data_IF_440899912478
#
_entry.id   IF_440899912478
#
_cell.length_a   1.000
_cell.length_b   1.000
_cell.length_c   1.000
_cell.angle_alpha   90.00
_cell.angle_beta   90.00
_cell.angle_gamma   90.00
#
_symmetry.space_group_name_H-M   'P 1'
#
loop_
_entity.id
_entity.type
_entity.pdbx_description
1 polymer ?
#
# COMPACT_ATOMS: atom_id res chain seq x y z
N UNK A 1 7.75 27.57 16.07
CA UNK A 1 7.78 28.31 15.19
C UNK A 1 5.95 28.39 14.88
N UNK A 2 5.19 28.97 14.81
CA UNK A 2 4.07 28.73 14.21
C UNK A 2 3.69 27.86 12.90
N UNK A 3 2.64 26.73 12.94
CA UNK A 3 2.94 26.49 11.34
C UNK A 3 2.18 27.46 10.43
N UNK A 4 2.70 27.54 9.16
CA UNK A 4 2.38 28.19 8.14
C UNK A 4 0.97 28.07 8.12
N UNK A 5 -0.11 29.48 7.31
CA UNK A 5 -1.41 28.95 7.04
C UNK A 5 -1.70 27.59 5.77
N UNK A 6 -0.77 27.54 4.91
CA UNK A 6 -0.31 26.69 3.96
C UNK A 6 0.04 25.02 4.84
N UNK A 7 0.53 25.23 5.25
CA UNK A 7 0.51 23.82 6.64
C UNK A 7 -0.37 23.01 6.87
N UNK A 8 -1.09 23.72 7.74
CA UNK A 8 -2.47 23.83 8.12
C UNK A 8 -3.51 23.08 7.59
N UNK A 9 -3.50 24.00 6.18
CA UNK A 9 -4.26 23.39 5.01
C UNK A 9 -4.04 22.55 4.31
N UNK A 10 -3.02 21.90 4.47
CA UNK A 10 -2.31 20.73 3.62
C UNK A 10 -2.77 19.15 4.51
N UNK A 11 -2.50 19.72 5.69
CA UNK A 11 -2.81 18.45 6.77
C UNK A 11 -4.55 18.73 6.84
N UNK A 12 -4.83 19.60 7.03
CA UNK A 12 -6.40 19.00 6.55
C UNK A 12 -6.60 18.48 5.42
N UNK A 13 -6.58 18.66 4.25
CA UNK A 13 -7.04 18.01 3.13
C UNK A 13 -6.40 16.70 2.88
N UNK A 14 -5.52 16.24 4.29
CA UNK A 14 -4.82 14.81 4.42
C UNK A 14 -6.01 14.03 4.58
N UNK A 15 -6.18 14.97 6.11
CA UNK A 15 -7.41 13.99 7.21
C UNK A 15 -8.49 13.95 6.24
N UNK A 16 -9.14 14.42 5.55
CA UNK A 16 -10.03 14.58 4.55
C UNK A 16 -10.50 13.20 3.39
N UNK A 17 -9.22 13.05 2.95
CA UNK A 17 -9.04 12.13 2.12
C UNK A 17 -8.70 11.14 3.12
N UNK A 18 -7.98 11.14 3.95
CA UNK A 18 -8.12 9.46 4.26
C UNK A 18 -9.36 8.95 5.08
N UNK A 19 -10.42 10.01 5.72
CA UNK A 19 -11.60 10.17 6.06
C UNK A 19 -12.64 9.20 4.24
N UNK A 20 -12.21 9.93 3.18
CA UNK A 20 -12.94 9.41 2.05
C UNK A 20 -12.80 8.37 1.63
N UNK A 21 -11.27 7.92 1.73
CA UNK A 21 -10.85 6.49 1.92
C UNK A 21 -11.07 5.64 2.40
N UNK A 22 -11.37 5.72 3.76
CA UNK A 22 -11.46 4.46 4.89
C UNK A 22 -13.09 4.55 5.13
N UNK A 23 -13.54 5.50 4.58
CA UNK A 23 -15.32 5.41 5.10
C UNK A 23 -16.20 5.24 4.16
N UNK A 24 -15.70 6.01 2.81
CA UNK A 24 -16.05 5.97 1.57
C UNK A 24 -16.96 7.64 1.32
N UNK A 25 -17.71 7.77 0.05
CA UNK A 25 -18.27 8.93 0.08
C UNK A 25 -19.04 9.80 1.39
N UNK A 26 -18.59 10.91 1.58
CA UNK A 26 -19.18 11.26 3.02
C UNK A 26 -19.62 12.88 2.43
N UNK A 27 -21.55 13.32 2.86
CA UNK A 27 -21.54 14.97 3.30
C UNK A 27 -20.04 15.83 3.62
N UNK A 28 -20.56 16.98 3.52
CA UNK A 28 -19.97 18.23 3.85
C UNK A 28 -20.12 18.31 5.69
N UNK A 29 -21.59 17.43 5.96
CA UNK A 29 -21.55 17.59 7.26
C UNK A 29 -21.40 16.27 8.19
N UNK A 30 -20.79 15.90 7.49
CA UNK A 30 -20.02 14.52 7.64
C UNK A 30 -18.49 14.78 8.29
N UNK A 31 -18.24 15.23 7.17
CA UNK A 31 -16.38 15.85 6.98
C UNK A 31 -16.52 16.96 8.25
N UNK A 32 -17.28 17.52 8.48
CA UNK A 32 -17.07 18.48 9.45
C UNK A 32 -17.26 17.94 11.00
N UNK A 33 -18.31 17.00 11.16
CA UNK A 33 -18.10 16.33 12.34
C UNK A 33 -17.06 15.52 12.73
N UNK A 34 -16.76 14.72 11.72
CA UNK A 34 -15.53 14.07 11.84
C UNK A 34 -13.84 14.77 11.76
N UNK A 35 -13.96 15.90 11.28
CA UNK A 35 -12.59 16.60 11.08
C UNK A 35 -12.51 17.95 12.05
N UNK A 36 -13.73 17.66 12.86
CA UNK A 36 -14.06 19.32 13.49
C UNK A 36 -13.54 20.64 13.18
N UNK A 37 -13.88 20.45 11.84
CA UNK A 37 -13.45 22.23 11.30
C UNK A 37 -15.30 22.69 11.35
N UNK A 38 -15.13 24.10 11.06
CA UNK A 38 -15.78 25.44 10.99
C UNK A 38 -16.82 24.57 9.89
N UNK A 39 -18.02 25.71 9.50
CA UNK A 39 -18.73 24.97 8.36
C UNK A 39 -18.02 26.08 6.97
N UNK A 40 -17.67 27.00 7.06
CA UNK A 40 -16.63 27.89 6.28
C UNK A 40 -15.87 27.19 5.61
N UNK A 41 -14.41 26.72 6.85
CA UNK A 41 -13.07 25.81 6.75
C UNK A 41 -13.85 24.68 5.76
N UNK A 42 -14.92 23.66 5.84
CA UNK A 42 -15.04 22.23 5.16
C UNK A 42 -15.29 22.89 3.68
N UNK A 43 -16.32 23.99 3.51
CA UNK A 43 -16.92 24.44 2.09
C UNK A 43 -15.65 24.79 1.27
N UNK A 44 -14.95 25.53 1.92
CA UNK A 44 -13.24 25.60 1.44
C UNK A 44 -12.59 24.54 0.86
N UNK A 45 -12.24 23.63 2.11
CA UNK A 45 -11.93 22.39 1.78
C UNK A 45 -12.37 21.57 0.86
N UNK A 46 -13.57 21.31 0.24
CA UNK A 46 -14.40 20.70 -0.45
C UNK A 46 -14.26 21.39 -2.13
N UNK A 47 -14.13 22.45 -1.90
CA UNK A 47 -14.04 23.54 -3.15
C UNK A 47 -12.28 23.13 -3.73
N UNK A 48 -11.70 23.24 -2.57
CA UNK A 48 -10.16 23.49 -3.35
C UNK A 48 -9.42 21.82 -3.59
N UNK A 49 -10.54 20.36 -2.80
CA UNK A 49 -10.46 19.11 -3.45
C UNK A 49 -10.84 19.35 -4.73
N UNK A 50 -11.99 19.65 -5.03
CA UNK A 50 -12.60 19.92 -6.38
C UNK A 50 -12.01 20.12 -7.32
N UNK A 51 -11.50 21.39 -7.34
CA UNK A 51 -10.25 22.27 -7.86
C UNK A 51 -9.81 21.37 -7.83
N UNK A 52 -8.83 20.73 -7.12
CA UNK A 52 -7.58 20.45 -7.82
C UNK A 52 -8.10 18.74 -8.69
N UNK A 53 -9.27 18.31 -8.49
CA UNK A 53 -9.86 17.48 -9.20
C UNK A 53 -9.85 15.85 -8.61
N UNK A 54 -9.63 16.40 -6.87
CA UNK A 54 -8.95 15.04 -5.91
C UNK A 54 -10.49 14.31 -5.37
N UNK A 55 -11.47 15.25 -5.75
CA UNK A 55 -13.06 14.68 -5.23
C UNK A 55 -13.69 15.51 -5.82
N UNK A 56 -14.92 14.49 -6.28
CA UNK A 56 -16.34 14.92 -7.07
C UNK A 56 -17.41 14.73 -6.58
N UNK A 57 -18.38 14.83 -6.92
CA UNK A 57 -20.02 14.55 -6.36
C UNK A 57 -19.86 13.44 -6.82
N UNK A 58 -20.44 12.41 -6.09
CA UNK A 58 -20.97 11.21 -6.43
C UNK A 58 -21.94 10.26 -6.30
N UNK A 59 -22.92 11.47 -5.67
CA UNK A 59 -24.52 11.06 -5.24
C UNK A 59 -25.31 12.44 -4.24
N UNK A 60 -26.17 11.96 -3.96
CA UNK A 60 -26.90 12.50 -2.76
C UNK A 60 -27.14 11.72 -1.58
N UNK A 61 -27.43 12.36 -0.20
CA UNK A 61 -27.98 11.23 1.16
C UNK A 61 -29.49 12.43 1.35
N UNK A 62 -30.39 11.61 1.84
CA UNK A 62 -31.26 12.25 2.59
C UNK A 62 -32.80 12.41 2.02
N UNK A 63 -32.58 11.54 1.02
CA UNK A 63 -34.02 11.30 -0.12
C UNK A 63 -34.89 11.33 0.63
N UNK A 64 -35.36 10.62 2.00
CA UNK A 64 -36.28 10.92 3.13
C UNK A 64 -36.65 11.76 3.72
N UNK A 65 -35.05 12.49 3.79
CA UNK A 65 -35.97 13.87 4.58
C UNK A 65 -36.69 15.03 4.35
N UNK A 66 -37.38 15.81 5.07
CA UNK A 66 -37.56 17.32 4.14
C UNK A 66 -36.24 18.03 4.85
N UNK A 67 -35.90 18.59 3.43
CA UNK A 67 -35.29 19.92 2.95
C UNK A 67 -34.05 18.98 1.39
N UNK A 68 -33.03 20.28 1.54
CA UNK A 68 -32.51 19.92 0.01
C UNK A 68 -31.54 18.69 0.65
N UNK A 69 -31.24 17.42 -0.51
CA UNK A 69 -30.71 16.43 -0.42
C UNK A 69 -29.17 16.62 0.00
N UNK A 70 -28.45 16.35 0.68
CA UNK A 70 -26.97 16.79 0.88
C UNK A 70 -26.45 16.11 -0.33
N UNK A 71 -25.24 16.69 -0.64
CA UNK A 71 -24.13 16.06 -1.58
C UNK A 71 -23.08 14.85 -1.13
N UNK A 72 -23.19 14.02 -1.87
CA UNK A 72 -22.25 13.73 -1.36
C UNK A 72 -20.67 13.46 -2.15
N UNK A 73 -19.45 13.55 -1.51
CA UNK A 73 -18.47 14.01 -2.15
C UNK A 73 -17.24 12.45 -1.64
N UNK A 74 -16.70 12.14 -3.32
CA UNK A 74 -16.28 10.78 -3.26
C UNK A 74 -14.70 11.27 -3.56
N UNK A 75 -13.84 10.42 -3.75
CA UNK A 75 -12.37 10.80 -4.25
C UNK A 75 -12.46 10.28 -5.96
N UNK A 76 -12.32 11.22 -6.58
CA UNK A 76 -12.29 10.58 -8.22
C UNK A 76 -11.18 9.27 -7.99
N UNK A 77 -11.74 8.28 -8.08
CA UNK A 77 -10.67 6.71 -8.14
C UNK A 77 -9.97 6.59 -9.00
N UNK A 78 -10.38 6.67 -10.30
CA UNK A 78 -9.84 6.21 -11.75
C UNK A 78 -8.90 7.70 -12.15
N UNK A 79 -8.34 8.36 -11.06
CA UNK A 79 -7.34 9.99 -11.28
C UNK A 79 -5.75 8.50 -11.52
N UNK A 80 -5.71 8.07 -10.53
CA UNK A 80 -4.75 7.49 -10.85
C UNK A 80 -4.76 5.79 -10.45
N UNK A 81 -4.00 4.91 -11.20
CA UNK A 81 -4.46 3.72 -10.78
C UNK A 81 -2.86 3.11 -9.95
N UNK A 82 -2.62 1.98 -9.51
CA UNK A 82 -1.83 1.39 -8.55
C UNK A 82 -1.69 0.18 -8.84
N UNK A 83 -0.54 -0.70 -8.47
CA UNK A 83 -0.13 -1.68 -8.79
C UNK A 83 0.67 -2.33 -7.56
N UNK A 84 0.08 -2.93 -7.18
CA UNK A 84 1.20 -4.22 -6.24
C UNK A 84 1.60 -5.44 -6.65
N UNK A 85 2.78 -5.69 -6.32
CA UNK A 85 3.14 -7.56 -6.54
C UNK A 85 3.50 -7.76 -5.53
N UNK A 86 3.14 -9.31 -4.78
CA UNK A 86 3.99 -9.80 -4.21
C UNK A 86 4.92 -10.90 -4.81
N UNK A 87 6.07 -10.98 -4.39
CA UNK A 87 6.65 -11.62 -4.93
C UNK A 87 7.46 -12.33 -4.21
N UNK A 88 7.47 -13.53 -3.98
CA UNK A 88 7.55 -14.63 -3.33
C UNK A 88 8.70 -15.26 -3.90
N UNK A 89 8.97 -16.68 -3.53
CA UNK A 89 10.38 -17.61 -3.75
C UNK A 89 9.82 -18.50 -5.46
N UNK A 90 8.49 -18.25 -5.23
CA UNK A 90 7.70 -19.95 -5.83
C UNK A 90 6.77 -19.25 -6.97
N UNK A 91 6.49 -17.74 -6.66
CA UNK A 91 5.50 -17.02 -7.72
C UNK A 91 5.50 -15.75 -7.39
N UNK A 92 4.89 -15.03 -8.49
CA UNK A 92 4.56 -13.23 -8.55
C UNK A 92 3.14 -13.23 -8.74
N UNK A 93 2.51 -12.83 -7.77
CA UNK A 93 1.07 -11.91 -7.64
C UNK A 93 1.08 -10.77 -7.94
N UNK A 94 0.26 -10.26 -8.73
CA UNK A 94 0.56 -8.78 -9.28
C UNK A 94 -1.89 -8.38 -9.14
N UNK A 95 -1.68 -7.12 -8.63
CA UNK A 95 -3.18 -6.74 -8.18
C UNK A 95 -2.78 -5.33 -8.82
N UNK A 96 -3.84 -4.50 -10.12
CA UNK A 96 -4.17 -3.27 -9.96
C UNK A 96 -5.03 -2.75 -9.51
N UNK A 97 -5.32 -1.39 -9.37
CA UNK A 97 -6.60 -1.02 -8.18
C UNK A 97 -6.53 0.63 -9.08
N UNK A 98 -7.69 1.06 -8.48
CA UNK A 98 -7.95 2.78 -8.45
C UNK A 98 -7.21 3.42 -7.51
N UNK A 99 -7.47 4.63 -7.13
CA UNK A 99 -6.93 5.23 -5.90
C UNK A 99 -8.11 4.82 -4.57
N UNK A 100 -8.93 4.38 -4.37
CA UNK A 100 -9.80 4.09 -3.31
C UNK A 100 -9.47 2.21 -3.08
N UNK A 101 -9.09 1.70 -3.58
CA UNK A 101 -8.34 0.44 -3.50
C UNK A 101 -8.90 -0.44 -4.33
N UNK A 102 -10.32 -0.74 -5.12
CA UNK A 102 -10.81 -1.29 -5.78
C UNK A 102 -10.10 -1.95 -6.71
N UNK A 103 -10.04 -3.03 -6.88
CA UNK A 103 -9.22 -4.25 -7.83
C UNK A 103 -10.08 -4.03 -8.75
N UNK A 104 -8.74 -3.62 -9.75
CA UNK A 104 -9.71 -4.19 -11.81
C UNK A 104 -8.89 -4.72 -12.16
N UNK A 105 -8.17 -5.75 -12.02
CA UNK A 105 -7.43 -6.83 -12.77
C UNK A 105 -6.48 -7.05 -11.58
N UNK A 106 -6.04 -8.69 -11.70
CA UNK A 106 -5.41 -9.31 -10.54
C UNK A 106 -4.56 -10.63 -11.78
N UNK A 107 -3.32 -11.14 -11.44
CA UNK A 107 -2.52 -11.90 -12.32
C UNK A 107 -1.84 -12.96 -11.44
N UNK A 108 -1.66 -13.98 -11.53
CA UNK A 108 -0.50 -14.71 -10.55
C UNK A 108 0.43 -15.48 -11.65
N UNK A 109 1.65 -15.13 -11.08
CA UNK A 109 2.52 -16.40 -12.11
C UNK A 109 3.20 -17.34 -11.57
N UNK A 110 3.41 -18.86 -11.62
CA UNK A 110 4.45 -19.29 -10.96
C UNK A 110 5.91 -18.86 -11.38
N UNK A 111 6.75 -18.80 -10.82
CA UNK A 111 7.75 -18.08 -10.80
C UNK A 111 8.85 -19.31 -10.08
N UNK A 112 9.41 -19.87 -10.64
CA UNK A 112 10.16 -21.21 -9.35
C UNK A 112 10.36 -22.37 -9.92
N UNK A 113 11.60 -23.43 -9.39
CA UNK A 113 12.01 -24.35 -9.72
C UNK A 113 10.69 -25.61 -9.50
N UNK A 114 9.66 -25.62 -9.54
CA UNK A 114 8.31 -27.03 -9.47
C UNK A 114 8.94 -27.98 -10.05
N UNK A 115 8.09 -29.37 -10.06
CA UNK A 115 8.47 -30.34 -10.95
C UNK A 115 8.96 -29.90 -12.26
N UNK A 116 9.07 -28.91 -12.96
CA UNK A 116 9.47 -28.80 -13.90
C UNK A 116 10.52 -27.36 -14.23
N UNK A 117 10.88 -27.54 -15.44
CA UNK A 117 11.78 -26.67 -15.56
C UNK A 117 11.11 -24.82 -15.11
N UNK A 118 12.01 -24.68 -14.17
CA UNK A 118 11.45 -22.86 -13.90
C UNK A 118 11.91 -21.90 -14.72
N UNK A 119 10.89 -20.72 -15.28
CA UNK A 119 11.14 -19.85 -16.17
C UNK A 119 12.39 -19.29 -16.56
N UNK A 120 12.80 -19.05 -17.42
CA UNK A 120 13.85 -18.98 -18.22
C UNK A 120 14.79 -17.45 -18.02
N UNK A 121 14.01 -16.50 -17.58
CA UNK A 121 13.99 -15.42 -17.34
C UNK A 121 12.90 -14.91 -16.17
N UNK A 122 12.50 -14.96 -14.71
CA UNK A 122 11.87 -14.43 -13.94
C UNK A 122 11.84 -13.16 -13.82
N UNK A 123 12.30 -12.59 -14.02
CA UNK A 123 12.71 -10.95 -14.16
C UNK A 123 11.81 -10.58 -15.45
N UNK A 124 11.74 -10.62 -16.57
CA UNK A 124 11.23 -10.62 -17.70
C UNK A 124 9.83 -10.63 -17.60
N UNK A 125 9.41 -12.23 -17.38
CA UNK A 125 8.17 -12.94 -16.93
C UNK A 125 7.41 -12.23 -16.22
N UNK A 126 7.79 -11.59 -15.23
CA UNK A 126 7.18 -10.55 -13.94
C UNK A 126 6.77 -9.73 -14.18
N UNK A 127 7.80 -8.73 -15.03
CA UNK A 127 7.37 -7.36 -15.56
C UNK A 127 5.99 -7.67 -16.73
N UNK A 128 6.53 -8.70 -17.23
CA UNK A 128 5.23 -8.85 -18.74
C UNK A 128 4.16 -8.72 -18.47
N UNK A 129 3.93 -10.06 -16.78
CA UNK A 129 2.89 -9.99 -16.07
C UNK A 129 2.12 -8.77 -15.65
N UNK A 130 3.06 -7.63 -14.73
CA UNK A 130 2.08 -6.63 -14.97
C UNK A 130 1.66 -5.35 -15.69
N UNK A 131 2.62 -5.43 -16.78
CA UNK A 131 2.22 -5.16 -18.58
C UNK A 131 1.11 -5.48 -18.80
N UNK A 132 0.92 -6.88 -18.80
CA UNK A 132 -0.42 -7.41 -19.03
C UNK A 132 -1.57 -7.06 -18.17
N UNK A 133 -1.23 -6.87 -16.68
CA UNK A 133 -2.65 -7.30 -15.50
C UNK A 133 -3.14 -5.58 -15.18
N UNK A 134 -2.15 -4.77 -16.14
CA UNK A 134 -2.40 -2.94 -15.93
C UNK A 134 -3.54 -2.71 -17.35
N UNK A 135 -2.86 -4.11 -18.71
CA UNK A 135 -3.87 -3.32 -19.88
C UNK A 135 -5.41 -4.14 -19.35
N UNK A 136 -5.49 -5.60 -18.98
CA UNK A 136 -6.37 -5.82 -18.51
C UNK A 136 -7.21 -4.76 -17.77
N UNK A 137 -6.83 -4.28 -16.78
CA UNK A 137 -7.30 -3.20 -15.67
C UNK A 137 -7.73 -1.56 -16.60
N UNK A 138 -7.09 -1.52 -17.69
CA UNK A 138 -7.93 -0.73 -18.70
C UNK A 138 -7.05 0.52 -17.79
N UNK A 139 -5.69 0.33 -17.17
CA UNK A 139 -5.22 1.60 -16.35
C UNK A 139 -4.18 2.42 -17.49
N UNK A 140 -4.45 3.90 -17.78
CA UNK A 140 -3.53 4.38 -18.54
C UNK A 140 -1.97 4.82 -18.23
N UNK A 141 -1.93 4.72 -17.18
CA UNK A 141 -0.81 4.93 -16.28
C UNK A 141 -0.76 4.24 -15.21
N UNK A 142 0.44 3.89 -14.49
CA UNK A 142 0.60 3.61 -12.93
C UNK A 142 1.33 5.08 -12.38
N UNK A 143 0.48 5.59 -11.20
CA UNK A 143 0.99 5.82 -10.35
C UNK A 143 2.41 6.28 -9.37
N UNK A 144 1.88 4.72 -8.76
CA UNK A 144 2.76 4.07 -8.18
C UNK A 144 2.81 2.30 -8.19
N UNK A 145 3.92 2.05 -8.05
CA UNK A 145 4.11 0.15 -8.09
C UNK A 145 4.46 -0.32 -6.68
N UNK A 146 3.92 -0.67 -5.59
CA UNK A 146 4.04 -1.54 -4.59
C UNK A 146 5.14 -3.13 -4.90
N UNK A 147 5.87 -3.15 -4.44
CA UNK A 147 6.19 -4.46 -4.18
C UNK A 147 6.68 -4.93 -2.82
N UNK A 148 6.24 -6.10 -2.54
CA UNK A 148 6.03 -6.90 -1.21
C UNK A 148 7.13 -8.14 -1.65
N UNK A 149 8.08 -8.61 -1.10
CA UNK A 149 9.34 -9.41 -1.17
C UNK A 149 9.88 -9.61 0.24
N UNK A 150 10.72 -10.74 0.06
CA UNK A 150 11.53 -11.54 1.03
C UNK A 150 12.73 -10.50 1.04
N UNK A 151 13.45 -10.32 1.73
CA UNK A 151 14.22 -9.80 2.19
C UNK A 151 14.40 -9.00 3.21
N UNK A 152 15.40 -8.01 3.68
CA UNK A 152 16.34 -6.59 4.15
C UNK A 152 16.23 -5.32 3.18
N UNK A 153 15.19 -4.56 3.47
CA UNK A 153 14.68 -3.09 2.91
C UNK A 153 15.65 -1.85 3.82
N UNK A 154 16.44 -1.66 3.12
CA UNK A 154 17.32 -0.26 3.75
C UNK A 154 16.22 0.54 3.91
N UNK A 155 16.13 1.08 5.31
CA UNK A 155 15.38 2.53 5.56
C UNK A 155 15.56 3.27 4.99
N UNK A 156 16.83 3.98 4.74
CA UNK A 156 17.27 4.66 4.20
C UNK A 156 17.28 5.06 2.61
N UNK A 157 17.70 4.28 2.02
CA UNK A 157 18.00 3.84 0.36
C UNK A 157 16.36 3.25 -0.08
N UNK A 158 15.67 2.65 0.68
CA UNK A 158 14.20 1.85 0.05
C UNK A 158 15.47 0.32 -1.04
N UNK A 159 16.58 0.45 -0.92
CA UNK A 159 17.15 -1.17 -1.49
C UNK A 159 16.77 -2.40 -0.88
N UNK A 160 16.51 -3.43 -1.85
CA UNK A 160 16.08 -4.55 -1.29
C UNK A 160 17.37 -5.30 -1.16
N UNK A 161 18.39 -5.27 0.13
CA UNK A 161 19.08 -5.80 -0.07
C UNK A 161 19.22 -7.69 0.42
N UNK A 162 20.16 -8.65 -0.58
CA UNK A 162 20.07 -9.41 -0.79
C UNK A 162 20.26 -10.33 0.95
N UNK A 163 19.46 -11.82 0.90
CA UNK A 163 19.67 -11.82 2.54
C UNK A 163 20.18 -14.30 2.11
N UNK A 164 21.06 -14.53 2.96
CA UNK A 164 21.39 -15.74 1.95
C UNK A 164 19.84 -17.28 2.16
N UNK A 165 20.31 -17.63 1.04
CA UNK A 165 18.61 -18.50 0.22
C UNK A 165 18.02 -17.44 -0.65
N UNK A 166 17.56 -16.37 -0.69
CA UNK A 166 16.89 -15.38 -1.56
C UNK A 166 17.56 -15.75 -3.41
N UNK A 167 16.21 -15.80 -4.13
CA UNK A 167 16.94 -15.56 -5.47
C UNK A 167 17.48 -14.21 -5.94
N UNK A 168 18.83 -14.28 -6.58
CA UNK A 168 18.85 -13.13 -7.18
C UNK A 168 18.12 -12.00 -7.95
N UNK A 169 16.92 -12.78 -8.49
CA UNK A 169 16.30 -12.14 -9.71
C UNK A 169 15.01 -11.63 -8.70
N UNK A 170 15.21 -11.44 -7.28
CA UNK A 170 13.63 -10.50 -6.75
C UNK A 170 14.45 -9.30 -6.75
N UNK A 171 15.66 -9.22 -6.19
CA UNK A 171 16.30 -7.63 -6.79
C UNK A 171 16.73 -6.72 -7.68
N UNK A 172 16.79 -7.97 -9.12
CA UNK A 172 16.65 -8.14 -9.97
C UNK A 172 15.68 -7.19 -10.74
N UNK A 173 14.42 -7.74 -10.29
CA UNK A 173 13.07 -7.35 -10.75
C UNK A 173 12.93 -6.24 -10.19
N UNK A 174 12.93 -5.62 -8.92
CA UNK A 174 13.02 -4.32 -8.26
C UNK A 174 13.73 -3.46 -9.13
N UNK A 175 15.01 -3.27 -9.21
CA UNK A 175 16.05 -2.53 -10.04
C UNK A 175 15.20 -2.27 -11.89
N UNK A 176 14.76 -3.23 -12.69
CA UNK A 176 14.07 -3.23 -13.54
C UNK A 176 12.79 -2.71 -13.98
N UNK A 177 12.14 -3.04 -12.56
CA UNK A 177 10.86 -1.83 -12.35
C UNK A 177 10.98 -0.61 -11.96
N UNK A 178 11.99 -0.32 -11.51
CA UNK A 178 12.47 1.28 -11.35
C UNK A 178 12.70 1.96 -12.24
N UNK A 179 14.13 1.01 -12.84
CA UNK A 179 14.33 1.58 -14.73
C UNK A 179 12.62 1.86 -15.42
N UNK A 180 12.77 1.11 -15.98
CA UNK A 180 11.56 0.65 -16.87
C UNK A 180 10.05 1.57 -16.25
N UNK A 181 9.68 1.61 -15.31
CA UNK A 181 8.17 2.26 -15.31
C UNK A 181 8.83 3.86 -14.74
N UNK A 182 7.55 4.42 -15.52
CA UNK A 182 7.85 5.83 -14.97
C UNK A 182 7.07 6.27 -13.46
N UNK A 183 6.68 5.30 -12.97
CA UNK A 183 5.54 5.11 -11.96
C UNK A 183 6.90 5.20 -10.67
N UNK A 184 6.15 5.46 -9.62
CA UNK A 184 7.12 5.55 -8.12
C UNK A 184 6.85 3.81 -7.46
N UNK A 185 8.05 3.77 -7.90
CA UNK A 185 8.39 2.06 -7.16
C UNK A 185 8.47 1.97 -5.52
N UNK A 186 7.87 1.12 -5.11
CA UNK A 186 8.10 1.41 -2.99
C UNK A 186 8.26 0.17 -2.89
N UNK A 187 9.36 -0.83 -2.52
CA UNK A 187 9.56 -1.54 -2.09
C UNK A 187 9.35 -1.82 -0.29
N UNK A 188 8.94 -3.03 0.11
CA UNK A 188 8.74 -3.71 1.57
C UNK A 188 8.75 -4.75 1.54
N UNK A 189 8.92 -5.38 3.29
CA UNK A 189 9.41 -6.59 3.54
C UNK A 189 7.70 -7.38 3.30
N UNK A 190 7.51 -8.37 3.36
CA UNK A 190 6.01 -8.90 3.16
C UNK A 190 5.24 -9.06 4.34
N UNK A 191 6.38 -9.02 5.30
CA UNK A 191 5.51 -9.63 6.41
C UNK A 191 5.26 -7.92 7.63
N UNK A 192 6.50 -7.34 6.81
CA UNK A 192 5.49 -5.77 7.60
C UNK A 192 4.46 -5.37 6.75
N UNK A 193 4.28 -6.28 5.14
CA UNK A 193 2.72 -5.42 4.53
C UNK A 193 1.78 -6.20 5.28
N UNK A 194 1.73 -7.38 5.59
CA UNK A 194 1.25 -8.52 6.21
C UNK A 194 0.33 -8.22 7.72
N UNK A 195 1.35 -7.44 8.14
CA UNK A 195 1.05 -6.54 9.62
C UNK A 195 0.06 -5.03 9.41
N UNK A 196 0.81 -4.24 8.10
CA UNK A 196 -0.02 -3.10 7.79
C UNK A 196 -2.01 -3.66 7.10
N UNK A 197 -1.58 -4.95 6.19
CA UNK A 197 -3.07 -5.61 6.01
C UNK A 197 -3.92 -5.87 7.28
N UNK A 198 -3.18 -6.22 8.00
CA UNK A 198 -3.74 -6.89 9.48
C UNK A 198 -4.43 -6.41 10.10
N UNK A 199 -3.52 -4.81 10.35
CA UNK A 199 -4.08 -3.43 11.11
C UNK A 199 -5.36 -2.41 10.52
N UNK A 200 -4.97 -2.08 9.09
CA UNK A 200 -6.30 -1.86 7.96
C UNK A 200 -7.71 -2.70 7.86
N UNK A 201 -7.01 -4.03 8.00
CA UNK A 201 -8.64 -4.74 7.31
C UNK A 201 -8.83 -6.11 8.34
N UNK A 202 -7.48 -6.63 8.45
CA UNK A 202 -7.93 -7.68 9.39
C UNK A 202 -7.70 -7.82 11.10
N UNK A 203 -7.21 -8.95 11.67
CA UNK A 203 -7.30 -9.19 13.36
C UNK A 203 -6.72 -7.85 13.70
N UNK A 204 -6.19 -7.07 13.52
CA UNK A 204 -5.62 -6.24 14.20
C UNK A 204 -5.92 -4.99 13.97
N UNK A 205 -7.16 -4.97 13.51
CA UNK A 205 -7.88 -3.51 12.96
C UNK A 205 -8.27 -2.62 14.29
N UNK A 206 -8.31 -1.52 14.78
CA UNK A 206 -8.46 -1.37 16.04
C UNK A 206 -6.99 -0.94 17.23
N UNK A 207 -6.23 -1.71 16.85
CA UNK A 207 -5.02 -2.10 17.56
C UNK A 207 -3.72 -1.11 17.30
N UNK A 208 -3.29 -0.35 17.97
CA UNK A 208 -1.47 0.46 17.79
C UNK A 208 -0.76 -0.07 17.39
N UNK A 209 -0.53 -1.07 18.95
CA UNK A 209 0.49 -1.65 19.55
C UNK A 209 0.29 -3.18 19.32
N UNK A 210 0.97 -3.83 18.47
CA UNK A 210 1.08 -5.49 18.10
C UNK A 210 2.40 -5.99 17.81
N UNK A 211 2.58 -7.47 17.59
CA UNK A 211 3.59 -8.50 16.66
C UNK A 211 2.51 -9.07 15.94
N UNK A 212 2.77 -8.53 14.54
CA UNK A 212 3.09 -10.14 13.42
C UNK A 212 3.91 -11.16 13.63
N UNK A 213 3.29 -12.19 14.17
CA UNK A 213 4.20 -13.61 13.38
C UNK A 213 4.07 -14.22 12.56
N UNK A 214 5.10 -14.16 11.72
CA UNK A 214 4.85 -14.68 10.23
C UNK A 214 5.71 -16.45 10.35
N UNK A 215 4.67 -17.28 10.09
CA UNK A 215 5.13 -18.77 9.96
C UNK A 215 5.38 -19.54 8.44
N UNK A 216 6.09 -19.62 8.31
CA UNK A 216 5.57 -20.01 6.74
C UNK A 216 7.16 -20.97 6.19
N UNK A 217 7.78 -19.99 5.05
CA UNK A 217 9.42 -20.67 4.22
C UNK A 217 10.41 -20.48 5.63
N UNK A 218 10.10 -19.29 6.07
CA UNK A 218 10.58 -18.83 7.49
C UNK A 218 9.84 -18.09 8.22
N UNK A 219 10.94 -18.09 9.17
CA UNK A 219 10.07 -17.31 10.29
C UNK A 219 10.35 -15.62 10.46
N UNK A 220 9.26 -14.60 10.51
CA UNK A 220 9.69 -13.72 10.80
C UNK A 220 8.51 -12.94 11.39
N UNK A 221 8.75 -11.91 12.23
CA UNK A 221 8.00 -10.73 12.89
C UNK A 221 8.29 -9.28 12.03
N UNK A 222 6.77 -8.67 12.62
CA UNK A 222 6.87 -7.39 11.80
C UNK A 222 6.26 -6.63 13.02
N UNK A 223 6.56 -5.31 13.59
CA UNK A 223 6.92 -5.13 15.17
C UNK A 223 5.69 -3.71 14.45
N UNK A 224 4.53 -3.28 15.06
CA UNK A 224 3.71 -2.11 15.04
C UNK A 224 3.65 -1.53 15.94
N UNK A 225 4.17 -0.75 16.41
CA UNK A 225 3.96 0.52 17.38
C UNK A 225 3.59 1.65 17.58
N UNK A 226 2.51 2.12 18.07
CA UNK A 226 1.80 3.01 18.34
C UNK A 226 1.36 3.63 17.01
N UNK A 227 0.80 2.54 15.90
CA UNK A 227 0.19 3.10 15.03
C UNK A 227 1.54 2.69 14.10
N UNK A 228 2.58 2.56 14.23
CA UNK A 228 4.05 2.71 13.33
C UNK A 228 4.88 1.45 13.15
N UNK A 229 4.45 1.05 11.80
CA UNK A 229 5.27 -0.30 11.59
C UNK A 229 7.01 0.14 12.06
N UNK A 230 7.69 -0.80 12.53
CA UNK A 230 8.99 -0.60 13.07
C UNK A 230 10.01 -1.06 12.12
N UNK A 231 10.92 -0.35 11.54
CA UNK A 231 11.73 -1.42 10.99
C UNK A 231 12.72 -1.45 10.88
N UNK A 232 13.51 -1.04 12.05
CA UNK A 232 14.68 -1.02 12.63
C UNK A 232 15.79 -0.23 12.02
N UNK A 233 17.00 0.05 12.90
CA UNK A 233 18.13 1.03 12.14
C UNK A 233 18.73 0.77 10.82
N UNK A 234 18.76 -0.73 10.66
CA UNK A 234 19.40 -1.62 9.19
C UNK A 234 18.31 -1.97 8.21
N UNK A 235 16.90 -2.45 8.57
CA UNK A 235 15.90 -2.95 7.98
C UNK A 235 15.73 -4.07 8.59
N UNK A 236 16.03 -4.62 9.61
CA UNK A 236 15.85 -6.07 10.16
C UNK A 236 15.29 -6.46 10.91
N UNK A 237 14.47 -5.25 11.53
CA UNK A 237 13.14 -5.14 13.12
C UNK A 237 12.68 -6.71 12.70
N UNK A 238 12.39 -7.46 13.72
CA UNK A 238 11.53 -8.77 13.16
C UNK A 238 11.86 -10.12 12.46
N UNK A 239 13.35 -9.84 12.40
CA UNK A 239 14.17 -11.09 11.57
C UNK A 239 14.25 -12.12 13.20
N UNK A 240 13.46 -12.19 13.63
CA UNK A 240 13.43 -13.13 14.94
C UNK A 240 13.56 -15.18 14.47
N UNK A 241 13.82 -15.45 12.95
CA UNK A 241 14.15 -16.39 12.92
C UNK A 241 16.14 -16.82 12.41
N UNK A 242 16.52 -16.07 13.14
CA UNK A 242 18.15 -15.76 12.51
C UNK A 242 18.65 -16.03 13.84
N UNK A 243 18.06 -15.33 15.03
CA UNK A 243 19.11 -15.46 16.53
C UNK A 243 19.55 -17.15 16.52
N UNK A 244 20.41 -17.37 16.76
CA UNK A 244 20.62 -18.93 17.49
C UNK A 244 19.54 -19.02 18.80
N UNK A 245 19.42 -21.03 18.43
CA UNK A 245 18.28 -20.64 19.27
C UNK A 245 19.02 -22.19 20.63
N UNK A 246 18.94 -22.09 22.12
CA UNK A 246 20.21 -22.99 22.39
C UNK A 246 19.53 -24.16 22.40
N UNK A 247 20.66 -25.07 22.36
CA UNK A 247 20.96 -26.43 21.61
C UNK A 247 20.82 -26.46 20.01
N UNK A 248 21.07 -25.73 19.52
CA UNK A 248 21.02 -25.96 18.30
C UNK A 248 22.19 -26.43 17.40
N UNK A 249 23.62 -26.41 18.15
CA UNK A 249 25.03 -27.26 18.19
C UNK A 249 25.45 -26.79 16.86
N UNK A 250 25.53 -25.29 16.68
CA UNK A 250 26.89 -24.66 16.24
C UNK A 250 28.07 -24.55 16.61
N UNK A 251 29.15 -25.47 16.32
CA UNK A 251 30.33 -25.51 16.88
C UNK A 251 30.98 -24.01 17.63
#
# INVERSE_FOLDING_TARGET
MPASSMTVRAVNDRIALDLLQGQGPLTAGQLKTLTGLSRPSVADLVERLQTAGLVRVVGEAGAERRGPNARLYGIVADRAHLAALDVRTGSVSVVVTDLVGAVLAEATLPVGHGAGPGPADPVAEAAALLERTVREASAARLHSVGVGAPGLIDPATGELRGTSGLPAWHRSLVGALQQRLPATVLVENETNLAALAEQRSGAARGLDTFVLLWLGHGVGAALVLEGKLRRGASGGAGEVGFPPVPGDGLP
#
